data_IF_175258466104
#
_entry.id   IF_175258466104
#
_cell.length_a   1.000
_cell.length_b   1.000
_cell.length_c   1.000
_cell.angle_alpha   90.00
_cell.angle_beta   90.00
_cell.angle_gamma   90.00
#
_symmetry.space_group_name_H-M   'P 1'
#
loop_
_entity.id
_entity.type
_entity.pdbx_description
1 polymer ?
#
# COMPACT_ATOMS: atom_id res chain seq x y z
N UNK A 1 -12.70 7.43 -21.26
CA UNK A 1 -12.91 6.74 -19.25
C UNK A 1 -13.64 7.77 -18.52
N UNK A 2 -13.85 7.33 -17.33
CA UNK A 2 -14.59 7.92 -16.55
C UNK A 2 -13.14 8.43 -15.82
N UNK A 3 -13.17 10.05 -15.49
CA UNK A 3 -11.58 10.08 -14.45
C UNK A 3 -11.82 9.74 -12.89
N UNK A 4 -10.34 9.64 -13.02
CA UNK A 4 -10.35 8.70 -11.32
C UNK A 4 -10.73 9.64 -10.41
N UNK A 5 -10.33 9.06 -9.16
CA UNK A 5 -10.89 9.67 -8.03
C UNK A 5 -9.22 11.36 -7.79
N UNK A 6 -8.68 10.91 -8.03
CA UNK A 6 -7.31 11.53 -7.81
C UNK A 6 -7.39 13.11 -8.78
N UNK A 7 -8.20 12.47 -9.79
CA UNK A 7 -8.40 13.42 -11.43
C UNK A 7 -9.65 14.63 -10.94
N UNK A 8 -10.39 13.92 -10.14
CA UNK A 8 -11.68 14.50 -9.65
C UNK A 8 -11.30 15.51 -8.96
N UNK A 9 -10.57 14.66 -7.58
CA UNK A 9 -10.15 16.20 -6.46
C UNK A 9 -9.06 16.95 -7.37
N UNK A 10 -8.05 16.97 -8.10
CA UNK A 10 -7.62 17.76 -8.73
C UNK A 10 -8.75 18.91 -9.28
N UNK A 11 -9.65 18.55 -10.07
CA UNK A 11 -10.45 19.32 -11.03
C UNK A 11 -11.03 20.15 -9.70
N UNK A 12 -11.87 19.14 -8.34
CA UNK A 12 -12.52 20.60 -7.75
C UNK A 12 -11.37 21.13 -6.32
N UNK A 13 -10.18 20.96 -6.50
CA UNK A 13 -8.93 21.87 -5.53
C UNK A 13 -8.62 22.91 -6.02
N UNK A 14 -8.47 22.56 -7.36
CA UNK A 14 -7.65 23.54 -8.65
C UNK A 14 -5.77 23.15 -8.10
N UNK A 15 -5.67 22.17 -7.36
CA UNK A 15 -4.05 20.92 -7.22
C UNK A 15 -4.24 20.66 -8.49
N UNK A 16 -3.05 20.98 -9.21
CA UNK A 16 -2.42 19.69 -9.81
C UNK A 16 -1.36 18.53 -9.11
N UNK A 17 -1.29 16.93 -9.64
CA UNK A 17 -0.66 16.02 -9.21
C UNK A 17 0.25 15.56 -10.47
N UNK A 18 1.00 16.42 -11.08
CA UNK A 18 1.97 16.32 -12.03
C UNK A 18 2.83 15.07 -11.96
N UNK A 19 3.09 14.49 -11.00
CA UNK A 19 4.30 13.42 -10.83
C UNK A 19 3.51 12.38 -10.31
N UNK A 20 2.16 12.06 -9.54
CA UNK A 20 1.52 10.99 -9.24
C UNK A 20 0.84 10.59 -10.78
N UNK A 21 0.51 11.39 -11.60
CA UNK A 21 0.29 11.41 -12.98
C UNK A 21 0.71 10.86 -14.15
N UNK A 22 2.15 11.31 -13.45
CA UNK A 22 3.26 10.60 -14.64
C UNK A 22 3.35 9.58 -13.78
N UNK A 23 3.40 9.24 -12.79
CA UNK A 23 3.82 7.98 -12.07
C UNK A 23 2.82 6.67 -12.54
N UNK A 24 1.48 7.30 -12.89
CA UNK A 24 0.49 6.38 -13.01
C UNK A 24 0.76 5.65 -14.60
N UNK A 25 1.32 6.46 -15.41
CA UNK A 25 1.48 6.26 -16.57
C UNK A 25 2.72 5.28 -16.72
N UNK A 26 3.70 5.38 -16.08
CA UNK A 26 4.77 4.61 -16.39
C UNK A 26 4.65 3.92 -15.56
N UNK A 27 4.20 3.25 -14.24
CA UNK A 27 3.50 2.05 -13.92
C UNK A 27 2.53 1.12 -15.17
N UNK A 28 1.75 1.95 -15.53
CA UNK A 28 0.36 1.24 -16.76
C UNK A 28 1.51 0.65 -17.60
N UNK A 29 2.28 1.39 -18.41
CA UNK A 29 3.37 1.26 -19.20
C UNK A 29 3.92 -0.08 -19.18
N UNK A 30 5.07 0.11 -17.83
CA UNK A 30 5.50 -1.03 -16.99
C UNK A 30 4.94 -2.28 -16.79
N UNK A 31 3.75 -2.39 -16.56
CA UNK A 31 2.82 -3.58 -16.60
C UNK A 31 2.62 -4.06 -17.69
N UNK A 32 2.29 -3.12 -18.53
CA UNK A 32 1.85 -3.98 -20.36
C UNK A 32 3.20 -4.70 -20.37
N UNK A 33 4.18 -4.18 -20.05
CA UNK A 33 5.43 -5.01 -20.26
C UNK A 33 5.92 -5.96 -19.15
N UNK A 34 5.37 -5.85 -18.38
CA UNK A 34 5.92 -6.95 -17.36
C UNK A 34 5.01 -8.38 -17.62
N UNK A 35 3.89 -7.96 -18.16
CA UNK A 35 2.90 -8.73 -18.37
C UNK A 35 3.16 -9.57 -19.55
N UNK A 36 3.81 -9.39 -20.82
CA UNK A 36 4.63 -9.19 -21.96
C UNK A 36 5.45 -10.39 -21.72
N UNK A 37 6.35 -9.51 -20.88
CA UNK A 37 7.89 -10.67 -20.65
C UNK A 37 7.34 -12.23 -19.91
N UNK A 38 6.07 -11.99 -19.35
CA UNK A 38 6.27 -13.18 -17.80
C UNK A 38 5.00 -14.12 -18.87
N UNK A 39 4.19 -13.63 -19.72
CA UNK A 39 3.37 -14.62 -20.83
C UNK A 39 4.09 -15.61 -21.37
N UNK A 40 5.64 -15.65 -21.18
CA UNK A 40 6.37 -16.43 -21.93
C UNK A 40 6.58 -17.70 -20.70
N UNK A 41 6.63 -17.43 -19.82
CA UNK A 41 6.73 -18.45 -18.45
C UNK A 41 5.63 -19.31 -18.70
N UNK A 42 5.46 -20.67 -18.30
CA UNK A 42 4.21 -21.40 -18.15
C UNK A 42 3.85 -21.19 -17.04
N UNK A 43 2.70 -20.74 -16.29
CA UNK A 43 1.64 -20.26 -14.98
C UNK A 43 0.61 -21.55 -14.88
N UNK A 44 0.90 -22.55 -13.69
CA UNK A 44 0.08 -23.32 -13.42
C UNK A 44 -1.02 -22.56 -12.54
N UNK A 45 -2.54 -23.56 -13.16
CA UNK A 45 -3.91 -22.69 -12.52
C UNK A 45 -4.13 -21.90 -11.21
N UNK A 46 -3.34 -22.75 -10.45
CA UNK A 46 -3.38 -22.27 -8.88
C UNK A 46 -2.34 -21.25 -8.73
N UNK A 47 -1.39 -20.47 -9.47
CA UNK A 47 -0.50 -19.58 -9.36
C UNK A 47 -0.54 -18.04 -10.20
N UNK A 48 -0.22 -17.00 -9.22
CA UNK A 48 -0.55 -15.71 -9.46
C UNK A 48 1.11 -14.92 -9.13
N UNK A 49 1.09 -14.39 -10.67
CA UNK A 49 2.28 -13.57 -10.16
C UNK A 49 2.07 -12.02 -10.11
N UNK A 50 2.27 -11.52 -8.60
CA UNK A 50 1.97 -10.10 -8.44
C UNK A 50 3.20 -9.11 -7.72
N UNK A 51 3.02 -8.33 -8.95
CA UNK A 51 3.71 -6.61 -8.15
C UNK A 51 3.59 -5.98 -7.10
N UNK A 52 4.32 -5.38 -6.43
CA UNK A 52 3.94 -4.59 -4.77
C UNK A 52 4.76 -3.52 -4.81
N UNK A 53 4.24 -2.79 -4.18
CA UNK A 53 5.01 -1.65 -3.77
C UNK A 53 4.41 -0.26 -4.79
N UNK A 54 5.73 0.13 -5.16
CA UNK A 54 5.13 1.30 -5.80
C UNK A 54 4.60 0.87 -7.41
N UNK A 55 4.37 -0.76 -7.34
CA UNK A 55 3.60 -0.70 -8.75
C UNK A 55 2.03 -0.71 -8.28
N UNK A 56 1.73 -1.49 -7.16
CA UNK A 56 0.39 -1.66 -6.65
C UNK A 56 -0.04 0.05 -6.01
N UNK A 57 0.68 0.52 -5.85
CA UNK A 57 0.31 2.17 -5.36
C UNK A 57 0.17 2.59 -6.95
N UNK A 58 0.59 2.63 -7.99
CA UNK A 58 0.41 3.12 -9.20
C UNK A 58 1.22 4.61 -9.02
N UNK A 59 2.90 4.44 -8.58
CA UNK A 59 3.74 5.43 -8.00
C UNK A 59 5.11 5.00 -8.35
N UNK A 60 5.44 4.28 -9.34
CA UNK A 60 6.44 4.09 -10.40
C UNK A 60 7.64 5.43 -10.80
N UNK A 61 8.39 5.31 -10.08
CA UNK A 61 9.77 6.11 -10.44
C UNK A 61 10.92 5.55 -11.04
N UNK A 62 11.71 6.25 -11.48
CA UNK A 62 13.19 5.81 -12.34
C UNK A 62 13.86 4.84 -11.24
N UNK A 63 14.19 5.01 -9.70
CA UNK A 63 14.07 4.01 -8.70
C UNK A 63 13.38 3.19 -8.17
N UNK A 64 12.47 2.73 -8.85
CA UNK A 64 11.28 1.61 -8.64
C UNK A 64 12.09 0.36 -8.52
N UNK A 65 11.82 -0.70 -7.87
CA UNK A 65 12.55 -2.07 -7.91
C UNK A 65 11.21 -3.05 -8.20
N UNK A 66 11.40 -3.85 -8.84
CA UNK A 66 9.90 -4.61 -9.32
C UNK A 66 10.03 -5.54 -8.12
N UNK A 67 9.35 -5.59 -6.72
CA UNK A 67 9.02 -6.34 -5.89
C UNK A 67 7.97 -7.09 -5.96
N UNK A 68 7.99 -8.53 -6.30
CA UNK A 68 7.30 -9.84 -6.81
C UNK A 68 6.96 -10.35 -5.62
N UNK A 69 5.32 -11.24 -5.84
CA UNK A 69 5.20 -12.56 -5.07
C UNK A 69 4.65 -13.31 -5.86
N UNK A 70 5.21 -14.61 -6.22
CA UNK A 70 4.49 -15.75 -6.30
C UNK A 70 4.10 -16.22 -5.70
N UNK A 71 2.43 -15.84 -5.63
CA UNK A 71 1.30 -16.45 -4.89
C UNK A 71 0.73 -17.99 -5.38
N UNK A 72 0.28 -18.83 -4.35
CA UNK A 72 -0.41 -20.03 -4.70
C UNK A 72 -1.57 -19.81 -3.88
N UNK A 73 -2.51 -20.08 -4.70
CA UNK A 73 -3.91 -20.59 -4.08
C UNK A 73 -4.65 -22.09 -3.47
N UNK A 74 -4.31 -22.21 -2.00
CA UNK A 74 -4.19 -22.90 -1.04
C UNK A 74 -3.14 -23.31 -0.57
N UNK A 75 -2.68 -24.87 -0.57
CA UNK A 75 -0.98 -24.90 0.28
C UNK A 75 0.18 -24.76 -0.11
N UNK A 76 1.40 -24.76 0.50
CA UNK A 76 2.78 -24.91 0.12
C UNK A 76 2.66 -25.82 -0.59
N UNK A 77 3.12 -25.58 -1.96
CA UNK A 77 4.03 -26.91 -2.49
C UNK A 77 5.21 -26.68 -3.43
N UNK A 78 6.04 -27.72 -3.74
CA UNK A 78 7.36 -27.37 -3.98
C UNK A 78 7.98 -26.86 -5.07
N UNK A 79 7.41 -26.82 -5.72
CA UNK A 79 7.66 -26.45 -8.01
C UNK A 79 6.42 -25.88 -8.08
N UNK A 80 6.04 -24.30 -7.78
CA UNK A 80 5.31 -23.72 -8.48
C UNK A 80 5.43 -23.10 -9.99
N UNK A 81 5.28 -22.93 -11.04
CA UNK A 81 5.27 -22.74 -12.43
C UNK A 81 4.64 -21.37 -12.16
N UNK A 82 5.19 -20.26 -12.65
CA UNK A 82 6.44 -20.17 -12.67
C UNK A 82 6.89 -19.97 -11.19
N UNK A 83 8.89 -20.85 -11.21
CA UNK A 83 9.09 -20.01 -10.00
C UNK A 83 9.44 -19.05 -9.84
N UNK A 84 9.86 -18.88 -8.18
CA UNK A 84 10.21 -17.43 -7.60
C UNK A 84 11.41 -17.15 -8.50
N UNK A 85 12.58 -18.03 -9.15
CA UNK A 85 13.79 -17.91 -9.76
C UNK A 85 13.50 -17.64 -11.54
N UNK A 86 12.39 -17.67 -11.88
CA UNK A 86 12.08 -18.02 -13.10
C UNK A 86 11.27 -16.39 -13.51
N UNK A 87 11.05 -16.23 -12.26
CA UNK A 87 10.44 -14.68 -12.79
C UNK A 87 11.25 -13.79 -12.04
N UNK A 88 12.53 -14.03 -11.15
CA UNK A 88 13.31 -13.18 -11.01
C UNK A 88 14.07 -12.79 -12.11
N UNK A 89 14.65 -14.14 -12.98
CA UNK A 89 15.10 -14.16 -14.17
C UNK A 89 14.58 -12.84 -15.12
N UNK A 90 13.14 -13.12 -15.42
CA UNK A 90 12.39 -12.53 -16.26
C UNK A 90 12.59 -10.77 -15.91
N UNK A 91 12.17 -10.55 -14.95
CA UNK A 91 12.07 -9.25 -14.06
C UNK A 91 13.78 -8.39 -14.24
N UNK A 92 14.92 -9.46 -14.15
CA UNK A 92 16.01 -8.71 -13.71
C UNK A 92 16.43 -8.11 -12.07
N UNK A 93 15.41 -9.07 -11.46
CA UNK A 93 15.52 -8.91 -9.76
C UNK A 93 16.01 -10.13 -9.49
N UNK A 94 16.86 -10.39 -8.82
CA UNK A 94 16.90 -11.40 -8.06
C UNK A 94 16.34 -11.92 -6.78
N UNK A 95 15.73 -13.29 -6.57
CA UNK A 95 14.94 -13.12 -5.28
C UNK A 95 15.78 -13.49 -4.09
N UNK A 96 15.41 -12.42 -2.97
CA UNK A 96 15.85 -12.72 -1.58
C UNK A 96 16.12 -11.23 -0.78
N UNK A 97 16.91 -10.44 -1.45
CA UNK A 97 17.28 -9.08 -0.86
C UNK A 97 16.35 -8.88 0.50
N UNK A 98 15.61 -8.73 0.57
CA UNK A 98 14.58 -8.32 1.88
C UNK A 98 13.96 -9.97 2.49
N UNK A 99 14.17 -11.01 1.78
CA UNK A 99 13.21 -12.36 2.88
C UNK A 99 12.38 -12.14 2.83
N UNK A 100 11.48 -11.26 2.56
CA UNK A 100 9.50 -11.01 2.64
C UNK A 100 9.39 -12.11 1.46
N UNK A 101 9.98 -12.08 0.10
CA UNK A 101 9.52 -12.41 -1.47
C UNK A 101 10.51 -13.57 -1.98
N UNK A 102 11.46 -13.75 -1.06
CA UNK A 102 12.42 -15.42 -1.60
C UNK A 102 11.47 -16.40 -1.88
N UNK A 103 10.39 -16.88 -1.23
CA UNK A 103 10.25 -18.26 -1.33
C UNK A 103 8.42 -17.84 -2.12
N UNK A 104 8.20 -18.88 -2.80
CA UNK A 104 6.24 -18.98 -2.64
C UNK A 104 5.54 -19.07 -1.44
N UNK A 105 4.06 -17.89 -2.00
CA UNK A 105 3.36 -17.86 -0.37
C UNK A 105 2.07 -18.27 -0.76
N UNK A 106 2.13 -19.25 -0.07
CA UNK A 106 0.59 -19.80 0.28
C UNK A 106 -0.72 -19.45 0.00
N UNK A 107 -1.62 -18.89 -0.22
CA UNK A 107 -2.79 -18.32 0.61
C UNK A 107 -3.19 -19.09 1.68
N UNK A 108 -3.68 -20.27 2.21
CA UNK A 108 -4.24 -20.84 3.25
C UNK A 108 -3.05 -20.20 4.05
N UNK A 109 -1.93 -19.76 4.16
CA UNK A 109 -1.28 -19.06 5.34
C UNK A 109 -1.82 -17.73 5.57
N UNK A 110 -2.10 -16.75 4.03
CA UNK A 110 -2.27 -15.66 4.62
C UNK A 110 -4.24 -15.22 5.44
N UNK A 111 -4.47 -16.72 4.51
CA UNK A 111 -6.38 -16.64 5.18
C UNK A 111 -6.49 -16.99 6.31
N UNK A 112 -6.06 -18.25 6.40
CA UNK A 112 -5.76 -19.44 8.11
C UNK A 112 -4.98 -18.14 9.26
N UNK A 113 -3.66 -18.21 8.67
CA UNK A 113 -3.01 -17.62 9.88
C UNK A 113 -3.41 -16.03 10.58
N UNK A 114 -4.29 -15.70 11.11
CA UNK A 114 -4.37 -14.03 11.39
C UNK A 114 -4.28 -14.01 12.88
N UNK A 115 -3.55 -13.27 13.20
CA UNK A 115 -3.17 -13.15 14.67
C UNK A 115 -2.70 -14.35 15.06
N UNK A 116 -2.50 -14.80 16.60
CA UNK A 116 -2.31 -15.66 17.34
C UNK A 116 -0.39 -15.53 17.08
N UNK A 117 -0.05 -17.00 17.48
CA UNK A 117 1.61 -17.34 17.49
C UNK A 117 1.64 -17.63 15.51
N UNK A 118 0.96 -18.48 15.28
CA UNK A 118 1.40 -18.44 13.75
C UNK A 118 1.01 -17.72 13.23
N UNK A 119 0.58 -16.10 12.96
CA UNK A 119 0.17 -15.27 12.60
C UNK A 119 2.07 -13.83 12.68
N UNK A 120 3.18 -14.97 11.86
CA UNK A 120 4.63 -13.82 12.37
C UNK A 120 4.25 -12.18 11.90
N UNK A 121 5.45 -11.74 11.95
CA UNK A 121 5.69 -10.49 11.13
C UNK A 121 5.76 -10.60 9.76
N UNK A 122 6.17 -11.24 8.86
CA UNK A 122 6.72 -12.00 7.54
C UNK A 122 5.09 -12.02 6.66
N UNK A 123 4.51 -13.26 7.87
CA UNK A 123 2.81 -13.48 6.63
C UNK A 123 2.10 -12.37 6.85
N UNK A 124 1.90 -11.79 8.37
CA UNK A 124 1.41 -10.01 8.66
C UNK A 124 1.06 -9.15 7.59
N UNK A 125 3.07 -9.15 6.96
CA UNK A 125 3.10 -7.99 6.25
C UNK A 125 2.90 -8.43 4.82
N UNK A 126 3.05 -10.05 4.10
CA UNK A 126 2.44 -10.34 2.97
C UNK A 126 0.53 -10.36 2.93
N UNK A 127 0.22 -10.38 3.58
CA UNK A 127 -1.17 -10.21 3.72
C UNK A 127 -1.43 -8.54 3.86
N UNK A 128 -0.69 -7.95 4.58
CA UNK A 128 -1.29 -6.39 4.04
C UNK A 128 -0.88 -6.46 3.33
N UNK A 129 0.63 -6.63 2.28
CA UNK A 129 0.82 -5.89 0.94
C UNK A 129 0.17 -6.49 0.07
N UNK A 130 -0.58 -7.67 0.44
CA UNK A 130 -1.48 -8.23 -0.72
C UNK A 130 -2.72 -7.55 -1.23
N UNK A 131 -3.64 -7.23 0.15
CA UNK A 131 -4.69 -5.94 0.35
C UNK A 131 -4.27 -4.84 0.04
N UNK A 132 -3.18 -4.03 -0.02
CA UNK A 132 -3.12 -2.69 0.22
C UNK A 132 -2.27 -2.14 -0.80
N UNK A 133 -1.94 -2.83 -1.58
CA UNK A 133 -0.53 -2.40 -2.50
C UNK A 133 -0.06 -3.64 -3.66
N UNK A 134 -1.01 -4.26 -4.26
CA UNK A 134 -0.44 -5.44 -5.12
C UNK A 134 -1.64 -5.29 -6.32
N UNK A 135 -0.85 -5.53 -7.41
CA UNK A 135 -1.38 -5.67 -8.81
C UNK A 135 -0.97 -6.75 -9.69
N UNK A 136 -2.14 -7.97 -9.83
CA UNK A 136 -1.38 -8.77 -10.75
C UNK A 136 -0.75 -8.72 -12.22
N UNK A 137 0.40 -9.09 -12.67
CA UNK A 137 1.02 -9.51 -14.22
C UNK A 137 1.08 -10.73 -14.53
N UNK A 138 0.65 -11.90 -14.08
CA UNK A 138 0.06 -13.26 -14.30
C UNK A 138 -1.04 -13.86 -13.49
N UNK A 139 -1.74 -14.49 -13.79
CA UNK A 139 -2.83 -15.13 -12.84
C UNK A 139 -3.62 -14.20 -12.05
N UNK A 140 -4.71 -13.34 -12.97
CA UNK A 140 -5.17 -12.35 -12.35
C UNK A 140 -6.25 -12.82 -11.85
N UNK A 141 -7.14 -13.83 -12.00
CA UNK A 141 -8.11 -14.74 -11.38
C UNK A 141 -7.82 -15.65 -10.15
N UNK A 142 -6.57 -16.42 -9.60
CA UNK A 142 -5.90 -16.37 -8.86
C UNK A 142 -5.90 -15.34 -8.02
N UNK A 143 -5.47 -13.93 -8.41
CA UNK A 143 -5.15 -12.94 -7.19
C UNK A 143 -5.95 -12.58 -6.70
N UNK A 144 -7.27 -11.80 -7.49
CA UNK A 144 -8.44 -11.54 -7.56
C UNK A 144 -9.44 -12.84 -5.99
N UNK A 145 -9.35 -13.67 -6.81
CA UNK A 145 -9.74 -15.27 -5.59
C UNK A 145 -9.33 -14.72 -4.40
N UNK A 146 -7.98 -14.67 -4.11
CA UNK A 146 -7.19 -14.79 -2.81
C UNK A 146 -7.22 -13.52 -2.32
N UNK A 147 -7.20 -12.40 -3.11
CA UNK A 147 -7.66 -11.19 -2.41
C UNK A 147 -9.20 -10.93 -1.87
N UNK A 148 -9.93 -12.12 -2.35
CA UNK A 148 -11.52 -12.12 -2.18
C UNK A 148 -11.53 -13.19 -0.69
N UNK A 149 -10.85 -13.90 -0.77
CA UNK A 149 -10.59 -15.32 0.45
C UNK A 149 -10.28 -14.33 1.92
N UNK A 150 -8.98 -13.48 1.80
CA UNK A 150 -8.68 -12.67 3.00
C UNK A 150 -9.70 -11.95 3.75
N UNK A 151 -10.37 -10.78 2.41
CA UNK A 151 -11.30 -10.25 3.00
C UNK A 151 -12.38 -10.64 3.26
N UNK A 152 -13.04 -11.79 2.84
CA UNK A 152 -13.58 -12.93 3.10
C UNK A 152 -13.65 -13.52 5.05
N UNK A 153 -12.24 -13.73 4.91
CA UNK A 153 -11.85 -13.82 6.21
C UNK A 153 -12.53 -13.04 7.50
N UNK A 154 -12.20 -11.75 6.99
CA UNK A 154 -12.23 -10.65 7.84
C UNK A 154 -13.33 -10.63 8.57
N UNK A 155 -14.66 -11.19 7.24
CA UNK A 155 -15.48 -10.44 7.83
C UNK A 155 -16.65 -12.07 8.44
N UNK A 156 -15.90 -12.54 8.74
CA UNK A 156 -16.57 -13.97 8.91
C UNK A 156 -17.28 -14.39 10.37
N UNK A 157 -16.89 -13.34 11.17
CA UNK A 157 -17.23 -13.50 12.17
C UNK A 157 -17.42 -12.05 13.24
N UNK A 158 -18.42 -11.17 13.66
CA UNK A 158 -18.74 -10.37 14.17
C UNK A 158 -18.79 -9.09 13.96
N UNK A 159 -18.48 -9.19 12.29
CA UNK A 159 -19.04 -7.96 11.93
C UNK A 159 -20.61 -7.43 11.79
N UNK A 160 -20.36 -6.17 11.62
CA UNK A 160 -22.14 -5.43 12.25
C UNK A 160 -22.64 -4.72 11.21
N UNK A 161 -23.91 -4.73 10.45
CA UNK A 161 -24.23 -3.33 9.66
C UNK A 161 -24.04 -2.21 10.42
N UNK A 162 -23.59 -1.28 8.77
CA UNK A 162 -23.23 -0.17 9.67
C UNK A 162 -22.76 0.54 10.09
N UNK A 163 -20.76 -0.49 10.85
CA UNK A 163 -19.75 -0.24 11.30
C UNK A 163 -19.03 -1.06 10.97
N UNK A 164 -17.53 -0.36 10.85
CA UNK A 164 -16.35 -0.72 10.19
C UNK A 164 -15.89 -2.49 10.78
N UNK A 165 -15.51 -3.35 9.89
CA UNK A 165 -15.06 -4.63 10.22
C UNK A 165 -13.76 -4.35 11.18
N UNK A 166 -14.26 -4.92 12.80
CA UNK A 166 -12.97 -4.93 13.67
C UNK A 166 -11.82 -5.37 13.61
N UNK A 167 -12.29 -6.47 12.99
CA UNK A 167 -10.73 -7.22 12.96
C UNK A 167 -10.30 -7.24 11.94
N UNK A 168 -10.29 -6.63 10.98
CA UNK A 168 -9.62 -6.04 9.82
C UNK A 168 -9.03 -4.99 10.23
N UNK A 169 -9.94 -4.06 10.86
CA UNK A 169 -9.34 -2.78 11.30
C UNK A 169 -8.40 -2.81 11.99
N UNK A 170 -8.37 -3.51 13.00
CA UNK A 170 -7.47 -3.96 14.49
C UNK A 170 -5.85 -4.55 13.75
N UNK A 171 -5.97 -5.39 12.81
CA UNK A 171 -5.15 -5.86 11.54
C UNK A 171 -4.24 -5.00 10.69
N UNK A 172 -5.23 -4.08 10.60
CA UNK A 172 -4.66 -3.27 9.78
C UNK A 172 -3.85 -1.94 10.81
N UNK A 173 -4.22 -2.19 11.83
CA UNK A 173 -3.71 -0.96 12.75
C UNK A 173 -2.25 -1.33 13.41
N UNK A 174 -2.43 -2.88 13.40
CA UNK A 174 -1.41 -3.51 14.17
C UNK A 174 -0.09 -3.61 13.15
N UNK A 175 -0.40 -3.86 11.77
CA UNK A 175 0.40 -3.46 10.57
C UNK A 175 1.26 -2.06 10.40
N UNK A 176 0.36 -0.58 10.47
CA UNK A 176 1.33 0.53 11.07
C UNK A 176 1.58 0.26 12.07
N UNK A 177 1.73 -0.06 13.47
CA UNK A 177 2.53 -0.30 14.48
C UNK A 177 3.90 -1.14 14.76
N UNK A 178 3.75 -2.37 13.16
CA UNK A 178 4.50 -2.74 12.72
C UNK A 178 5.38 -2.45 12.21
N UNK A 179 5.31 -1.43 11.54
CA UNK A 179 6.17 -0.53 10.57
C UNK A 179 7.17 0.23 11.40
N UNK A 180 6.01 1.08 11.96
CA UNK A 180 6.75 1.77 13.20
C UNK A 180 7.95 1.30 13.92
N UNK A 181 7.26 0.41 14.39
CA UNK A 181 8.68 -0.50 15.56
C UNK A 181 9.91 -0.97 14.17
N UNK A 182 9.25 -1.97 13.64
CA UNK A 182 10.57 -2.28 12.66
C UNK A 182 11.41 -1.15 12.42
N UNK A 183 11.09 -0.06 12.17
CA UNK A 183 11.54 0.79 11.84
C UNK A 183 13.03 1.54 13.16
N UNK A 184 12.57 1.53 13.79
CA UNK A 184 12.68 2.20 15.32
C UNK A 184 14.25 0.60 15.05
N UNK A 185 13.66 -0.66 15.36
CA UNK A 185 14.69 -1.77 14.92
C UNK A 185 15.42 -1.76 14.29
N UNK A 186 14.92 -1.35 13.09
CA UNK A 186 16.36 -1.49 11.85
C UNK A 186 17.77 -0.04 12.52
N UNK A 187 16.75 0.80 13.24
CA UNK A 187 17.57 1.95 13.10
C UNK A 187 18.84 1.64 14.45
N UNK A 188 18.13 0.65 15.20
CA UNK A 188 19.17 0.03 16.73
C UNK A 188 20.39 -1.25 15.78
N UNK A 189 19.74 -1.39 14.87
CA UNK A 189 20.91 -2.35 14.04
C UNK A 189 21.75 -1.67 13.14
N UNK A 190 21.37 -0.57 13.16
CA UNK A 190 22.54 0.19 12.30
C UNK A 190 21.94 1.61 11.92
N UNK A 191 22.70 2.68 11.89
CA UNK A 191 22.37 3.65 11.20
C UNK A 191 21.61 3.65 9.75
N UNK A 192 22.31 3.27 8.51
CA UNK A 192 22.31 2.92 7.09
C UNK A 192 20.73 3.16 6.63
N UNK A 193 20.69 3.87 6.02
CA UNK A 193 19.29 3.50 4.94
C UNK A 193 18.44 4.83 6.14
N UNK A 194 18.44 5.36 7.24
CA UNK A 194 18.06 5.67 8.39
C UNK A 194 16.85 6.83 7.70
N UNK A 195 17.62 8.23 7.08
CA UNK A 195 16.96 9.03 6.35
C UNK A 195 16.18 8.23 5.39
N UNK A 196 16.33 7.88 4.29
CA UNK A 196 15.67 7.85 3.33
C UNK A 196 14.33 6.35 3.77
N UNK A 197 14.82 5.69 5.04
CA UNK A 197 13.16 4.89 5.92
C UNK A 197 12.59 5.62 6.43
N UNK A 198 13.25 6.71 7.44
CA UNK A 198 12.55 8.21 8.01
C UNK A 198 11.37 8.74 6.93
N UNK A 199 11.67 9.24 6.01
CA UNK A 199 11.65 9.65 4.57
C UNK A 199 10.18 9.22 4.56
N UNK A 200 10.06 8.21 4.05
CA UNK A 200 9.01 7.05 3.54
C UNK A 200 8.10 6.75 4.22
N UNK A 201 8.47 6.89 6.02
CA UNK A 201 7.26 6.47 7.13
C UNK A 201 6.60 7.61 6.96
N UNK A 202 7.46 8.80 7.22
CA UNK A 202 6.59 10.16 7.32
C UNK A 202 5.79 10.39 6.20
N UNK A 203 5.98 10.03 5.02
CA UNK A 203 5.27 10.03 3.89
C UNK A 203 4.43 8.59 3.41
N UNK A 204 4.77 8.11 2.18
CA UNK A 204 4.36 6.79 1.24
C UNK A 204 3.68 5.63 2.39
N UNK A 205 3.99 5.65 3.53
CA UNK A 205 3.48 4.18 4.40
C UNK A 205 2.63 4.83 5.31
N UNK A 206 2.69 6.40 5.48
CA UNK A 206 0.83 6.54 5.61
C UNK A 206 0.17 6.88 4.57
N UNK A 207 0.31 6.93 3.27
CA UNK A 207 -0.36 6.97 2.31
C UNK A 207 -1.06 5.65 2.16
N UNK A 208 -0.36 4.68 2.50
CA UNK A 208 -0.47 3.03 2.35
C UNK A 208 -1.48 2.64 4.06
N UNK A 209 -1.36 3.42 4.72
CA UNK A 209 -2.08 3.18 5.92
C UNK A 209 -3.27 3.68 5.94
N UNK A 210 -3.52 4.71 5.24
CA UNK A 210 -4.53 5.47 5.68
C UNK A 210 -5.54 5.43 3.84
N UNK A 211 -4.91 4.82 3.22
CA UNK A 211 -6.00 4.04 2.00
C UNK A 211 -6.10 2.64 2.24
N UNK A 212 -5.43 1.98 3.31
CA UNK A 212 -6.04 0.98 3.64
C UNK A 212 -7.48 1.45 4.88
N UNK A 213 -7.07 2.45 5.70
CA UNK A 213 -7.96 2.77 6.82
C UNK A 213 -9.51 3.11 6.15
N UNK A 214 -9.35 4.36 5.27
CA UNK A 214 -10.41 4.78 4.93
C UNK A 214 -11.46 4.35 4.66
N UNK A 215 -11.28 2.73 3.43
CA UNK A 215 -12.03 2.18 3.07
C UNK A 215 -12.74 1.19 4.29
N UNK A 216 -11.86 0.75 5.00
CA UNK A 216 -12.21 0.17 6.33
C UNK A 216 -13.36 0.82 7.15
N UNK A 217 -12.86 1.82 7.68
CA UNK A 217 -14.16 2.61 8.21
C UNK A 217 -14.88 3.18 7.44
N UNK A 218 -15.17 3.53 5.85
CA UNK A 218 -16.30 3.53 5.11
C UNK A 218 -16.97 2.39 5.01
N UNK A 219 -16.61 1.13 5.76
CA UNK A 219 -18.00 0.01 5.45
C UNK A 219 -18.69 0.89 6.86
N UNK A 220 -18.98 1.30 7.25
CA UNK A 220 -19.63 2.16 8.38
C UNK A 220 -21.35 2.32 7.38
N UNK A 221 -20.89 2.56 6.16
CA UNK A 221 -21.99 3.13 5.43
C UNK A 221 -22.79 2.06 5.26
N UNK A 222 -22.43 0.67 4.67
CA UNK A 222 -22.93 -0.37 4.22
C UNK A 222 -23.62 -1.62 5.38
N UNK A 223 -24.24 -2.27 4.60
CA UNK A 223 -24.68 -3.16 5.14
C UNK A 223 -23.77 -4.41 5.12
N UNK A 224 -24.11 -5.58 6.23
CA UNK A 224 -22.36 -6.33 5.84
C UNK A 224 -22.50 -7.28 4.80
N UNK A 225 -23.87 -7.96 4.28
CA UNK A 225 -23.72 -8.50 2.86
C UNK A 225 -23.02 -7.60 1.90
N UNK A 226 -22.52 -6.15 1.53
CA UNK A 226 -22.17 -5.21 0.51
C UNK A 226 -20.70 -4.35 0.87
N UNK A 227 -20.12 -4.92 2.46
CA UNK A 227 -18.93 -4.65 2.77
C UNK A 227 -17.69 -5.54 2.20
N UNK A 228 -18.01 -6.73 1.73
CA UNK A 228 -17.24 -7.31 1.18
C UNK A 228 -16.78 -6.78 -0.20
N UNK A 229 -17.76 -6.94 -0.98
CA UNK A 229 -17.95 -6.31 -2.36
C UNK A 229 -17.28 -4.74 -2.74
N UNK A 230 -17.82 -3.53 -1.62
CA UNK A 230 -17.26 -2.72 -1.03
C UNK A 230 -15.42 -2.98 -1.28
N UNK A 231 -15.37 -3.51 -0.09
CA UNK A 231 -14.02 -3.46 0.25
C UNK A 231 -12.70 -4.18 -0.47
N UNK A 232 -13.32 -5.26 -1.73
CA UNK A 232 -12.35 -5.86 -2.98
C UNK A 232 -12.43 -4.39 -3.64
N UNK A 233 -13.31 -3.97 -4.21
CA UNK A 233 -12.93 -3.05 -5.49
C UNK A 233 -12.54 -1.62 -4.31
N UNK A 234 -12.48 -1.21 -3.62
CA UNK A 234 -11.62 0.23 -2.93
C UNK A 234 -10.22 -0.39 -2.50
N UNK A 235 -9.98 -2.12 -1.89
CA UNK A 235 -8.74 -2.13 -2.16
C UNK A 235 -7.86 -2.22 -3.27
N UNK A 236 -8.80 -2.67 -4.04
CA UNK A 236 -8.23 -3.00 -6.00
C UNK A 236 -8.12 -1.35 -6.41
N UNK A 237 -8.26 -0.15 -6.08
CA UNK A 237 -7.63 0.86 -6.37
C UNK A 237 -6.38 1.60 -5.84
N UNK A 238 -5.44 2.55 -6.38
CA UNK A 238 -4.42 2.82 -5.87
C UNK A 238 -4.39 3.66 -4.68
N UNK A 239 -3.77 3.14 -3.43
CA UNK A 239 -4.48 4.53 -2.04
C UNK A 239 -4.64 5.84 -2.40
N UNK A 240 -3.86 6.55 -3.18
CA UNK A 240 -4.32 8.08 -3.62
C UNK A 240 -5.56 7.82 -3.92
N UNK A 241 -6.15 7.55 -4.82
CA UNK A 241 -7.57 7.43 -5.09
C UNK A 241 -8.62 6.99 -3.77
N UNK A 242 -8.58 6.43 -3.15
CA UNK A 242 -9.22 5.92 -2.11
C UNK A 242 -9.11 7.21 -0.72
N UNK A 243 -7.95 7.79 -0.91
CA UNK A 243 -7.64 8.54 -0.06
C UNK A 243 -8.43 9.92 -0.41
N UNK A 244 -8.52 10.34 -2.15
CA UNK A 244 -9.28 11.18 -3.15
C UNK A 244 -10.30 11.56 -2.79
N UNK A 245 -11.04 9.96 -3.00
CA UNK A 245 -12.17 9.85 -2.63
C UNK A 245 -13.02 9.95 -1.36
N UNK A 246 -12.68 10.00 -0.47
CA UNK A 246 -12.63 10.02 0.71
C UNK A 246 -12.58 11.80 1.32
N UNK A 247 -11.77 12.58 0.62
CA UNK A 247 -11.73 14.04 0.94
C UNK A 247 -13.28 14.47 0.04
N UNK A 248 -13.24 13.78 -1.73
CA UNK A 248 -14.59 14.41 -2.24
C UNK A 248 -15.88 13.89 -1.16
N UNK A 249 -16.07 12.92 -0.99
CA UNK A 249 -17.12 12.78 -0.53
C UNK A 249 -17.35 13.27 0.87
N UNK A 250 -16.53 13.79 1.30
CA UNK A 250 -16.65 14.89 2.59
C UNK A 250 -16.82 16.59 1.98
N UNK A 251 -16.77 16.88 1.03
CA UNK A 251 -16.56 18.20 0.71
C UNK A 251 -15.12 18.86 0.74
N UNK A 252 -14.24 17.74 1.23
CA UNK A 252 -13.02 18.95 2.04
C UNK A 252 -11.88 18.69 0.38
N UNK A 253 -12.30 19.06 -1.06
CA UNK A 253 -11.30 19.15 -1.74
C UNK A 253 -10.11 19.78 -1.55
N UNK A 254 -9.98 20.85 -1.03
CA UNK A 254 -9.23 21.98 -1.05
C UNK A 254 -8.25 21.22 0.28
N UNK A 255 -8.64 21.05 1.26
CA UNK A 255 -8.05 20.20 2.23
C UNK A 255 -7.27 18.90 1.56
N UNK A 256 -7.92 17.88 0.74
CA UNK A 256 -7.42 16.86 -0.12
C UNK A 256 -6.43 17.04 -0.96
N UNK A 257 -6.65 18.58 -1.56
CA UNK A 257 -5.76 19.03 -2.73
C UNK A 257 -4.13 19.23 -2.15
N UNK A 258 -4.34 20.05 -1.14
CA UNK A 258 -3.43 19.75 0.17
C UNK A 258 -2.36 18.44 0.35
N UNK A 259 -3.10 18.13 1.11
CA UNK A 259 -2.65 16.45 1.14
C UNK A 259 -1.90 15.50 0.10
N UNK A 260 -2.21 15.60 -0.83
CA UNK A 260 -2.41 14.74 -2.04
C UNK A 260 -1.31 15.66 -2.67
N UNK A 261 -1.24 17.32 -2.46
CA UNK A 261 -0.03 17.82 -3.30
C UNK A 261 1.42 17.84 -2.66
N UNK A 262 1.19 17.36 -1.38
CA UNK A 262 2.62 17.74 -0.64
C UNK A 262 2.81 16.06 -1.06
N UNK A 263 2.15 14.57 -1.11
CA UNK A 263 2.64 13.48 -1.26
C UNK A 263 3.24 14.02 -2.83
N UNK A 264 2.26 14.17 -3.86
CA UNK A 264 2.95 14.57 -5.13
C UNK A 264 4.27 15.14 -5.61
N UNK A 265 4.56 16.26 -4.61
CA UNK A 265 5.74 16.91 -4.31
C UNK A 265 6.81 16.12 -4.03
N UNK A 266 6.48 14.84 -2.90
CA UNK A 266 7.43 14.24 -2.01
C UNK A 266 7.33 12.89 -3.47
N UNK A 267 6.99 12.72 -3.88
CA UNK A 267 7.24 12.05 -5.12
C UNK A 267 7.92 12.31 -6.46
N UNK A 268 7.74 13.04 -6.66
CA UNK A 268 8.74 14.39 -7.34
C UNK A 268 9.90 14.21 -6.93
N UNK A 269 10.85 14.63 -6.38
CA UNK A 269 11.53 14.52 -4.98
C UNK A 269 12.38 13.33 -5.20
N UNK A 270 11.04 12.13 -4.47
CA UNK A 270 11.54 10.86 -4.86
C UNK A 270 12.30 10.23 -6.23
N UNK A 271 12.21 10.73 -6.93
CA UNK A 271 12.86 10.24 -8.88
C UNK A 271 13.79 11.18 -8.83
N UNK A 272 13.94 12.18 -8.26
CA UNK A 272 15.18 12.74 -8.00
C UNK A 272 16.43 12.09 -7.52
N UNK A 273 17.61 12.12 -8.30
CA UNK A 273 18.86 10.70 -7.91
C UNK A 273 19.39 11.25 -6.64
N UNK A 274 19.68 13.35 -6.80
CA UNK A 274 20.68 13.81 -6.02
C UNK A 274 19.76 13.96 -4.67
N UNK A 275 18.61 14.46 -4.52
CA UNK A 275 17.71 14.04 -3.09
C UNK A 275 18.03 12.89 -2.64
N UNK A 276 17.76 11.58 -3.12
CA UNK A 276 17.77 10.03 -2.91
C UNK A 276 19.06 9.82 -2.28
N UNK A 277 20.32 10.11 -3.06
CA UNK A 277 21.36 10.06 -2.40
C UNK A 277 21.70 10.30 -1.05
N UNK A 278 21.68 11.77 -1.19
CA UNK A 278 21.50 12.61 0.19
C UNK A 278 20.93 12.02 0.83
N UNK A 279 19.53 11.26 0.93
CA UNK A 279 18.62 11.03 2.25
C UNK A 279 19.02 9.89 2.32
N UNK A 280 19.68 9.43 1.42
CA UNK A 280 20.17 7.64 1.78
C UNK A 280 21.88 7.28 2.88
N UNK A 281 22.45 8.64 2.55
CA UNK A 281 23.93 9.26 3.57
C UNK A 281 23.23 9.67 5.13
N UNK A 282 21.68 10.47 5.12
CA UNK A 282 21.82 11.14 6.17
C UNK A 282 21.09 10.02 7.24
N UNK A 283 21.56 10.38 8.80
CA UNK A 283 21.43 9.66 10.15
C UNK A 283 20.59 10.70 10.52
N UNK A 284 20.03 10.15 12.19
CA UNK A 284 19.20 10.47 12.93
C UNK A 284 20.37 11.87 13.38
N UNK A 285 21.45 11.70 13.53
CA UNK A 285 22.31 12.59 13.84
C UNK A 285 22.00 14.15 13.00
N UNK A 286 22.46 13.79 12.14
CA UNK A 286 22.67 14.54 10.90
C UNK A 286 21.45 15.55 9.89
N UNK A 287 20.78 14.97 10.68
CA UNK A 287 19.01 14.90 10.38
C UNK A 287 18.80 16.46 9.56
N UNK A 288 19.32 17.19 10.87
CA UNK A 288 19.12 18.89 10.55
C UNK A 288 19.94 19.24 9.38
N UNK A 289 21.17 18.83 9.33
CA UNK A 289 21.96 19.33 8.44
C UNK A 289 21.53 19.68 7.24
N UNK A 290 20.63 17.87 6.56
CA UNK A 290 20.44 17.66 5.54
C UNK A 290 18.79 19.00 4.52
N UNK A 291 19.05 18.91 3.62
CA UNK A 291 17.62 19.91 3.01
C UNK A 291 16.93 18.91 2.74
N UNK A 292 17.18 17.92 2.00
CA UNK A 292 16.88 16.82 1.73
C UNK A 292 16.06 16.10 2.66
N UNK A 293 16.69 16.01 3.68
CA UNK A 293 15.26 15.38 4.93
C UNK A 293 14.46 16.45 5.92
N UNK A 294 15.02 18.06 5.70
CA UNK A 294 14.19 18.95 5.81
C UNK A 294 12.89 18.85 4.96
N UNK A 295 13.03 19.29 3.65
CA UNK A 295 11.94 18.43 2.71
C UNK A 295 11.16 17.81 2.94
N UNK A 296 11.70 16.62 3.33
CA UNK A 296 10.58 15.38 3.05
C UNK A 296 9.82 15.28 4.30
N UNK A 297 10.52 15.76 5.50
CA UNK A 297 9.64 16.17 6.68
C UNK A 297 8.38 17.20 6.71
N UNK A 298 8.87 18.25 6.50
CA UNK A 298 8.05 18.97 5.66
C UNK A 298 6.74 18.86 5.21
N UNK A 299 7.12 18.08 3.87
CA UNK A 299 6.10 17.75 3.30
C UNK A 299 5.22 16.43 3.65
N UNK A 300 5.96 15.48 4.58
CA UNK A 300 5.43 14.74 5.45
C UNK A 300 4.12 15.11 6.71
N UNK A 301 4.77 15.93 7.24
CA UNK A 301 4.11 16.70 7.96
C UNK A 301 3.05 18.08 7.40
N UNK A 302 2.69 18.01 6.41
CA UNK A 302 1.68 18.95 4.92
C UNK A 302 0.50 17.49 4.92
N UNK A 303 1.06 16.47 4.49
CA UNK A 303 0.46 15.27 4.40
C UNK A 303 -0.36 15.24 5.89
N UNK A 304 0.13 15.10 7.39
CA UNK A 304 0.03 14.34 7.77
C UNK A 304 -1.20 15.57 8.52
N UNK A 305 -1.17 16.72 8.23
CA UNK A 305 -2.05 17.89 8.82
C UNK A 305 -3.81 17.19 8.12
N UNK A 306 -3.34 17.25 6.89
CA UNK A 306 -4.22 17.11 5.36
C UNK A 306 -5.01 15.56 5.73
N UNK A 307 -4.37 14.80 6.31
CA UNK A 307 -4.83 13.07 6.91
C UNK A 307 -5.77 13.15 8.20
N UNK A 308 -5.02 13.91 9.65
CA UNK A 308 -5.65 14.50 10.62
C UNK A 308 -6.63 15.48 10.59
N UNK A 309 -6.71 16.58 9.84
CA UNK A 309 -8.17 17.32 9.48
C UNK A 309 -9.50 16.04 8.72
N UNK A 310 -8.75 15.29 8.04
CA UNK A 310 -10.26 14.27 7.46
C UNK A 310 -10.58 13.29 8.45
N UNK A 311 -9.72 12.88 9.13
CA UNK A 311 -10.20 12.23 10.26
C UNK A 311 -10.92 12.34 11.29
N UNK A 312 -10.35 13.78 11.67
CA UNK A 312 -11.34 14.12 13.09
C UNK A 312 -11.54 15.33 12.83
N UNK A 313 -11.73 16.39 11.68
CA UNK A 313 -12.42 17.84 11.63
C UNK A 313 -13.52 17.15 11.00
N UNK A 314 -13.87 15.97 9.77
CA UNK A 314 -14.87 15.71 9.08
C UNK A 314 -16.00 15.12 10.30
N UNK A 315 -17.47 15.32 10.14
CA UNK A 315 -18.53 14.79 11.31
C UNK A 315 -18.14 13.50 11.15
N UNK A 316 -18.55 12.71 9.98
CA UNK A 316 -18.64 11.09 9.75
C UNK A 316 -17.70 10.23 10.43
N UNK A 317 -16.53 11.01 9.63
CA UNK A 317 -15.44 10.34 10.31
C UNK A 317 -14.56 10.16 11.89
N UNK A 318 -14.98 11.63 12.23
CA UNK A 318 -15.02 11.81 13.86
C UNK A 318 -15.47 10.62 14.67
N UNK A 319 -16.38 10.38 14.33
CA UNK A 319 -17.16 9.56 15.27
C UNK A 319 -16.56 8.23 15.18
N UNK A 320 -16.56 8.17 13.65
CA UNK A 320 -15.81 6.59 13.52
C UNK A 320 -14.17 6.78 13.99
N UNK A 321 -13.53 7.79 13.95
CA UNK A 321 -12.37 7.49 14.63
C UNK A 321 -12.34 7.85 15.73
N UNK A 322 -12.88 8.65 16.62
CA UNK A 322 -12.89 8.34 18.26
C UNK A 322 -13.61 7.02 18.75
N UNK A 323 -14.52 6.31 17.98
CA UNK A 323 -15.09 4.89 18.23
C UNK A 323 -14.38 3.82 17.91
N UNK A 324 -13.98 3.79 17.22
CA UNK A 324 -12.90 2.55 16.78
C UNK A 324 -11.47 2.88 16.56
N UNK A 325 -10.24 3.84 16.39
CA UNK A 325 -8.98 3.74 16.28
C UNK A 325 -8.18 2.94 17.38
N UNK A 326 -9.17 3.83 18.24
CA UNK A 326 -7.95 3.45 19.80
C UNK A 326 -8.79 2.70 20.28
N UNK A 327 -9.78 2.03 20.79
CA UNK A 327 -10.25 1.18 21.70
C UNK A 327 -11.02 0.40 20.82
#
# INVERSE_FOLDING_TARGET
MLATALERLSEASGREFPNLLTARRRTEAGLSERRQALSKLATDGDVAVVLMGSWGRAEVTSASDDDFMVLLRGDQRAEPRPSVDDVGAVLDNPPGDQGIFGAPVASRQLVENIGLEEDSNTNHSRRMLLLLESVPVAGDAVHARVVSEVVERYLDASVKDYRPPRFLLNDLVRYWRTICVDFAGKEHRGPEKWGIRNAKLRTSRKVLFAGGLLPVLGCAAFERGEMRRFLVTQLGLPPTDRIAESFLARGAADEGGRALGAYDDFLGLMDDQSFRMELSEVTRGTAKESSAFQDAARLGEDLERGLLALLFETDSLRNLTRDYLVF
#
